data_IF_315826557820
#
_entry.id   IF_315826557820
#
_cell.length_a   1.000
_cell.length_b   1.000
_cell.length_c   1.000
_cell.angle_alpha   90.00
_cell.angle_beta   90.00
_cell.angle_gamma   90.00
#
_symmetry.space_group_name_H-M   'P 1'
#
loop_
_entity.id
_entity.type
_entity.pdbx_description
1 polymer ?
#
# COMPACT_ATOMS: atom_id res chain seq x y z
N UNK A 1 -77.99 45.45 10.77
CA UNK A 1 -77.48 46.36 11.62
C UNK A 1 -75.78 45.93 10.93
N UNK A 2 -75.54 46.64 10.03
CA UNK A 2 -75.36 48.14 9.46
C UNK A 2 -74.62 48.61 10.52
N UNK A 3 -73.43 49.48 10.12
CA UNK A 3 -73.07 50.60 9.19
C UNK A 3 -73.65 51.78 10.07
N UNK A 4 -72.29 52.65 10.70
CA UNK A 4 -71.62 53.67 10.31
C UNK A 4 -70.32 54.20 10.67
N UNK A 5 -69.23 54.25 9.65
CA UNK A 5 -69.47 55.95 9.00
C UNK A 5 -68.58 57.22 9.77
N UNK A 6 -67.32 57.15 9.39
CA UNK A 6 -66.80 58.77 9.50
C UNK A 6 -66.73 59.44 10.88
N UNK A 7 -65.64 60.43 10.99
CA UNK A 7 -65.51 61.67 11.88
C UNK A 7 -63.53 62.38 11.81
N UNK A 8 -63.31 62.87 10.87
CA UNK A 8 -62.00 63.47 10.94
C UNK A 8 -63.06 65.57 10.80
N UNK A 9 -61.81 66.39 10.87
CA UNK A 9 -60.67 67.14 10.89
C UNK A 9 -59.77 67.79 11.60
N UNK A 10 -58.79 68.19 10.80
CA UNK A 10 -58.55 69.95 11.19
C UNK A 10 -57.63 70.40 12.19
N UNK A 11 -56.59 71.10 11.88
CA UNK A 11 -55.44 71.65 11.30
C UNK A 11 -54.38 72.30 11.98
N UNK A 12 -52.95 72.25 11.04
CA UNK A 12 -52.34 73.13 11.40
C UNK A 12 -50.88 73.44 12.13
N UNK A 13 -49.88 73.69 12.00
CA UNK A 13 -48.69 74.32 12.80
C UNK A 13 -47.29 74.17 12.48
N UNK A 14 -47.27 75.57 12.15
CA UNK A 14 -45.79 75.73 11.39
C UNK A 14 -44.56 76.30 12.49
N UNK A 15 -43.37 75.29 10.88
CA UNK A 15 -41.86 76.21 11.35
C UNK A 15 -40.97 75.96 11.86
N UNK A 16 -39.13 75.95 11.57
CA UNK A 16 -38.29 76.27 11.62
C UNK A 16 -37.63 75.62 13.11
N UNK A 17 -36.36 75.84 13.46
CA UNK A 17 -35.36 75.78 12.13
C UNK A 17 -33.93 75.41 12.79
N UNK A 18 -32.47 75.32 12.15
CA UNK A 18 -31.42 75.59 13.05
C UNK A 18 -30.68 74.70 14.01
N UNK A 19 -30.19 73.28 12.92
CA UNK A 19 -28.45 72.91 13.17
C UNK A 19 -28.32 72.70 14.35
N UNK A 20 -27.30 72.43 14.67
CA UNK A 20 -25.64 71.74 14.73
C UNK A 20 -25.09 70.91 14.10
N UNK A 21 -23.91 71.50 14.27
CA UNK A 21 -22.67 70.24 13.71
C UNK A 21 -21.16 70.34 14.69
N UNK A 22 -21.18 69.13 14.94
CA UNK A 22 -19.82 68.89 15.68
C UNK A 22 -19.27 67.52 15.31
N UNK A 23 -18.01 67.42 15.37
CA UNK A 23 -17.09 66.53 14.68
C UNK A 23 -16.27 65.26 15.49
N UNK A 24 -16.60 64.06 14.76
CA UNK A 24 -15.28 63.09 14.82
C UNK A 24 -14.04 62.94 15.59
N UNK A 25 -14.13 62.67 16.56
CA UNK A 25 -12.90 62.38 16.91
C UNK A 25 -12.65 60.70 17.89
N UNK A 26 -13.27 59.56 17.40
CA UNK A 26 -13.58 58.25 18.10
C UNK A 26 -13.28 57.18 17.03
N UNK A 27 -12.61 56.99 16.13
CA UNK A 27 -12.42 55.57 15.35
C UNK A 27 -10.80 55.47 15.65
N UNK A 28 -9.75 56.20 15.81
CA UNK A 28 -8.30 55.39 15.21
C UNK A 28 -7.53 55.06 16.37
N UNK A 29 -8.11 54.42 17.80
CA UNK A 29 -7.71 53.38 18.86
C UNK A 29 -7.99 51.78 18.12
N UNK A 30 -9.54 51.17 18.19
CA UNK A 30 -9.76 50.55 17.73
C UNK A 30 -9.41 49.44 16.85
N UNK A 31 -9.35 50.00 15.83
CA UNK A 31 -8.91 50.16 14.22
C UNK A 31 -7.39 49.34 14.48
N UNK A 32 -6.31 49.66 15.31
CA UNK A 32 -5.36 49.13 15.19
C UNK A 32 -4.66 48.08 15.69
N UNK A 33 -5.28 47.49 16.74
CA UNK A 33 -5.34 46.22 17.31
C UNK A 33 -5.86 44.82 16.56
N UNK A 34 -6.76 45.06 15.21
CA UNK A 34 -7.16 44.41 14.28
C UNK A 34 -6.12 43.89 13.17
N UNK A 35 -5.58 45.20 13.06
CA UNK A 35 -4.47 45.02 12.09
C UNK A 35 -3.46 44.33 12.73
N UNK A 36 -2.74 44.56 13.85
CA UNK A 36 -1.51 44.05 13.75
C UNK A 36 -1.61 42.36 14.49
N UNK A 37 -2.98 42.05 14.64
CA UNK A 37 -3.16 40.60 14.30
C UNK A 37 -3.04 39.54 13.54
N UNK A 38 -3.93 40.67 12.11
CA UNK A 38 -3.91 39.70 11.07
C UNK A 38 -2.44 39.96 10.31
N UNK A 39 -1.47 40.74 10.51
CA UNK A 39 0.13 40.26 9.76
C UNK A 39 0.55 39.20 10.89
N UNK A 40 0.57 38.79 12.02
CA UNK A 40 1.10 38.12 12.73
C UNK A 40 0.86 36.64 11.95
N UNK A 41 -0.28 36.30 11.82
CA UNK A 41 -0.59 34.82 11.04
C UNK A 41 -0.16 34.92 9.87
N UNK A 42 -0.21 36.18 8.84
CA UNK A 42 0.39 36.22 7.27
C UNK A 42 1.85 35.49 7.59
N UNK A 43 2.81 35.92 8.39
CA UNK A 43 3.49 35.76 8.55
C UNK A 43 4.18 33.97 8.87
N UNK A 44 3.30 33.69 9.97
CA UNK A 44 3.47 32.46 10.25
C UNK A 44 3.86 31.55 9.50
N UNK A 45 2.42 31.45 8.09
CA UNK A 45 2.17 30.54 7.06
C UNK A 45 2.98 30.57 6.27
N UNK A 46 3.69 31.85 6.09
CA UNK A 46 4.57 32.15 4.83
C UNK A 46 6.18 31.29 5.87
N UNK A 47 6.47 31.34 6.64
CA UNK A 47 7.55 30.43 7.58
C UNK A 47 7.21 29.37 7.45
N UNK A 48 5.83 28.78 7.75
CA UNK A 48 5.60 27.36 7.99
C UNK A 48 5.94 26.52 6.21
N UNK A 49 5.44 27.57 5.14
CA UNK A 49 5.69 27.14 3.61
C UNK A 49 6.89 27.16 3.09
N UNK A 50 7.85 28.22 4.10
CA UNK A 50 9.09 28.17 3.56
C UNK A 50 10.12 26.84 4.47
N UNK A 51 9.48 26.71 5.72
CA UNK A 51 9.91 25.16 6.33
C UNK A 51 9.72 23.90 5.51
N UNK A 52 8.09 23.68 5.32
CA UNK A 52 7.98 22.92 3.85
C UNK A 52 8.41 22.63 2.75
N UNK A 53 8.71 23.78 2.39
CA UNK A 53 9.38 23.71 0.94
C UNK A 53 11.13 23.43 1.15
N UNK A 54 11.67 23.72 2.35
CA UNK A 54 13.11 23.75 2.67
C UNK A 54 13.24 21.99 3.24
N UNK A 55 12.30 21.44 3.19
CA UNK A 55 11.85 20.27 4.15
C UNK A 55 11.95 18.94 2.49
N UNK A 56 10.66 19.30 1.81
CA UNK A 56 9.98 18.45 0.55
C UNK A 56 11.77 18.74 -0.39
N UNK A 57 12.60 20.27 -0.53
CA UNK A 57 14.34 20.04 -0.88
C UNK A 57 14.74 19.20 -0.38
N UNK A 58 15.15 18.92 0.84
CA UNK A 58 15.69 18.05 1.66
C UNK A 58 15.98 16.91 1.51
N UNK A 59 14.45 16.17 1.09
CA UNK A 59 14.58 15.17 1.02
C UNK A 59 14.33 14.91 -0.44
N UNK A 60 14.78 15.97 -1.05
CA UNK A 60 15.00 15.36 -2.91
C UNK A 60 16.05 15.46 -3.02
N UNK A 61 16.79 16.37 -1.96
CA UNK A 61 18.57 16.07 -2.13
C UNK A 61 19.05 14.93 -1.50
N UNK A 62 18.14 13.88 -0.95
CA UNK A 62 18.50 12.81 -0.10
C UNK A 62 18.30 11.69 -0.69
N UNK A 63 17.44 11.97 -1.71
CA UNK A 63 16.46 11.14 -2.83
C UNK A 63 17.42 10.78 -3.92
N UNK A 64 17.48 11.76 -4.48
CA UNK A 64 18.16 11.80 -5.57
C UNK A 64 19.92 12.22 -5.06
N UNK A 65 20.41 12.02 -4.33
CA UNK A 65 21.79 12.39 -3.45
C UNK A 65 21.87 10.31 -3.20
N UNK A 66 20.89 9.70 -3.17
CA UNK A 66 20.99 8.27 -3.20
C UNK A 66 20.99 7.48 -4.61
N UNK A 67 20.12 8.17 -5.34
CA UNK A 67 20.02 7.58 -6.80
C UNK A 67 21.44 7.82 -7.48
N UNK A 68 21.63 8.66 -7.55
CA UNK A 68 23.07 9.84 -8.13
C UNK A 68 24.09 8.52 -7.26
N UNK A 69 24.29 8.71 -6.31
CA UNK A 69 25.75 7.53 -5.49
C UNK A 69 25.51 6.35 -5.95
N UNK A 70 24.25 5.70 -6.22
CA UNK A 70 24.10 4.11 -6.55
C UNK A 70 24.37 4.20 -8.19
N UNK A 71 24.30 5.23 -8.93
CA UNK A 71 24.37 5.65 -10.41
C UNK A 71 26.21 5.20 -10.72
N UNK A 72 26.81 6.79 -10.02
CA UNK A 72 27.53 6.59 -9.68
C UNK A 72 29.14 5.28 -9.28
N UNK A 73 28.67 4.47 -7.85
CA UNK A 73 28.97 3.50 -7.62
C UNK A 73 28.93 2.50 -8.58
N UNK A 74 28.20 2.09 -9.36
CA UNK A 74 28.02 0.92 -10.01
C UNK A 74 28.65 1.35 -11.49
N UNK A 75 29.75 2.00 -11.98
CA UNK A 75 30.12 2.38 -12.83
C UNK A 75 31.44 2.67 -12.69
N UNK A 76 32.74 1.84 -11.74
CA UNK A 76 33.77 1.87 -10.87
C UNK A 76 34.12 0.14 -10.97
N UNK A 77 33.25 -0.71 -10.61
CA UNK A 77 33.18 -1.59 -10.55
C UNK A 77 32.48 -3.32 -11.00
N UNK A 78 33.19 -2.89 -12.58
CA UNK A 78 32.48 -4.11 -13.41
C UNK A 78 33.90 -4.25 -14.55
N UNK A 79 34.88 -4.37 -14.54
CA UNK A 79 35.41 -4.86 -15.66
C UNK A 79 36.88 -5.74 -15.19
N UNK A 80 36.78 -6.78 -14.59
CA UNK A 80 37.58 -7.92 -14.13
C UNK A 80 36.79 -9.23 -13.95
N UNK A 81 35.85 -9.47 -14.57
CA UNK A 81 35.58 -11.30 -14.66
C UNK A 81 34.34 -11.54 -16.32
N UNK A 82 34.95 -11.10 -16.82
CA UNK A 82 34.96 -11.81 -18.58
C UNK A 82 35.85 -12.24 -19.25
N UNK A 83 36.99 -13.15 -18.47
CA UNK A 83 37.90 -14.02 -19.58
C UNK A 83 38.34 -15.08 -19.12
N UNK A 84 38.28 -15.96 -19.05
CA UNK A 84 38.76 -17.59 -19.52
C UNK A 84 37.47 -19.09 -18.78
N UNK A 85 36.37 -18.74 -20.24
CA UNK A 85 36.31 -20.36 -20.23
C UNK A 85 35.38 -21.18 -21.03
N UNK A 86 36.42 -20.85 -22.63
CA UNK A 86 36.41 -21.83 -24.02
C UNK A 86 37.45 -22.04 -24.80
N UNK A 87 38.23 -22.83 -24.36
CA UNK A 87 38.79 -23.61 -25.00
C UNK A 87 39.62 -25.19 -24.81
N UNK A 88 39.25 -26.00 -25.87
CA UNK A 88 40.13 -27.55 -25.54
C UNK A 88 39.23 -28.58 -24.68
N UNK A 89 39.47 -29.76 -25.18
CA UNK A 89 39.62 -30.27 -26.22
C UNK A 89 39.25 -31.72 -26.71
N UNK A 90 38.52 -31.69 -28.03
CA UNK A 90 37.55 -32.98 -28.61
C UNK A 90 38.62 -33.78 -30.10
N UNK A 91 39.57 -34.92 -29.53
CA UNK A 91 40.69 -35.58 -30.04
C UNK A 91 41.47 -36.04 -29.17
N UNK A 92 41.64 -37.39 -28.77
CA UNK A 92 41.66 -38.80 -29.78
C UNK A 92 40.67 -39.88 -28.96
N UNK A 93 40.54 -41.13 -29.13
CA UNK A 93 41.02 -41.69 -30.38
C UNK A 93 40.99 -43.47 -30.22
N UNK A 94 40.89 -44.70 -30.43
CA UNK A 94 40.49 -46.13 -30.67
C UNK A 94 41.87 -46.44 -30.51
N UNK A 95 42.00 -47.87 -29.59
CA UNK A 95 42.49 -48.82 -29.34
C UNK A 95 44.01 -48.96 -28.69
N UNK A 96 44.18 -49.96 -27.56
CA UNK A 96 44.24 -50.82 -27.56
C UNK A 96 45.49 -51.54 -26.75
N UNK A 97 44.76 -52.51 -25.56
CA UNK A 97 45.67 -53.74 -24.93
C UNK A 97 46.53 -53.42 -23.51
N UNK A 98 46.39 -54.01 -22.90
CA UNK A 98 47.42 -54.68 -22.05
C UNK A 98 48.81 -54.38 -21.66
N UNK A 99 49.09 -54.74 -20.32
CA UNK A 99 48.95 -55.65 -19.58
C UNK A 99 49.47 -54.76 -17.75
N UNK A 100 49.26 -55.59 -16.82
CA UNK A 100 50.21 -56.05 -15.58
C UNK A 100 51.00 -54.85 -15.20
N UNK A 101 51.00 -54.73 -14.43
CA UNK A 101 51.05 -55.14 -12.63
C UNK A 101 50.74 -54.50 -11.27
N UNK A 102 49.80 -54.88 -10.35
CA UNK A 102 50.19 -55.21 -8.71
C UNK A 102 50.38 -53.70 -7.95
N UNK A 103 49.14 -53.24 -7.47
CA UNK A 103 49.08 -53.38 -5.77
C UNK A 103 49.66 -51.82 -5.21
N UNK A 104 48.44 -51.00 -5.19
CA UNK A 104 47.79 -50.28 -3.79
C UNK A 104 49.22 -49.75 -2.83
N UNK A 105 47.74 -48.33 -2.73
CA UNK A 105 47.85 -47.89 -1.43
C UNK A 105 49.11 -47.19 -0.57
N UNK A 106 48.37 -45.77 -0.34
CA UNK A 106 47.63 -44.85 0.25
C UNK A 106 47.55 -43.84 0.94
N UNK A 107 46.87 -42.59 0.49
CA UNK A 107 47.01 -40.85 1.49
C UNK A 107 48.29 -40.27 1.92
N UNK A 108 48.23 -39.42 1.36
CA UNK A 108 48.09 -37.90 2.00
C UNK A 108 49.22 -37.25 2.92
N UNK A 109 50.16 -36.20 3.33
CA UNK A 109 49.22 -34.75 4.18
C UNK A 109 50.06 -33.90 3.35
N UNK A 110 49.34 -32.75 3.74
CA UNK A 110 49.84 -31.25 4.57
C UNK A 110 51.32 -30.65 3.69
N UNK A 111 51.54 -29.70 3.99
CA UNK A 111 51.15 -28.67 4.95
C UNK A 111 51.20 -26.90 4.39
N UNK A 112 50.95 -25.97 5.38
CA UNK A 112 51.74 -24.81 5.55
C UNK A 112 51.61 -23.54 5.00
N UNK A 113 51.70 -22.17 5.08
CA UNK A 113 51.25 -21.68 6.33
C UNK A 113 51.15 -20.33 6.17
N UNK A 114 50.28 -19.15 6.91
CA UNK A 114 50.32 -17.70 7.74
C UNK A 114 50.51 -16.59 6.49
N UNK A 115 50.39 -15.47 7.25
CA UNK A 115 49.40 -14.65 8.10
C UNK A 115 50.14 -13.00 8.14
N UNK A 116 49.91 -12.43 8.91
CA UNK A 116 48.75 -12.50 10.47
C UNK A 116 48.71 -11.04 11.09
N UNK A 117 47.17 -11.07 11.64
CA UNK A 117 46.96 -10.08 12.86
C UNK A 117 47.07 -8.10 12.11
N UNK A 118 46.13 -6.96 12.59
CA UNK A 118 45.37 -7.35 14.73
C UNK A 118 44.47 -6.51 13.93
N UNK A 119 43.63 -6.05 15.31
CA UNK A 119 44.15 -6.25 16.67
C UNK A 119 42.56 -5.33 17.29
N UNK A 120 42.31 -6.20 18.45
CA UNK A 120 41.09 -5.40 19.68
C UNK A 120 41.76 -4.96 21.16
N UNK A 121 40.42 -4.16 21.53
CA UNK A 121 40.97 -3.68 22.79
C UNK A 121 40.06 -4.14 24.18
N UNK A 122 40.67 -4.36 25.09
CA UNK A 122 39.39 -4.44 26.32
C UNK A 122 39.97 -4.49 28.00
N UNK A 123 39.23 -3.64 28.46
CA UNK A 123 39.50 -3.38 29.94
C UNK A 123 38.72 -3.51 30.95
N UNK A 124 39.27 -4.19 32.01
CA UNK A 124 38.44 -4.60 33.71
C UNK A 124 38.69 -4.53 34.56
N UNK A 125 38.26 -4.28 35.73
CA UNK A 125 38.68 -4.60 36.88
C UNK A 125 37.94 -3.39 37.76
N UNK A 126 38.00 -3.83 39.24
CA UNK A 126 37.60 -3.60 40.25
C UNK A 126 36.27 -3.91 40.93
N UNK A 127 36.55 -4.54 42.01
CA UNK A 127 35.73 -4.95 43.23
C UNK A 127 36.02 -5.18 44.75
N UNK A 128 35.03 -4.18 45.25
CA UNK A 128 35.20 -3.93 46.77
C UNK A 128 33.52 -4.30 47.67
N UNK A 129 34.01 -4.65 48.73
CA UNK A 129 32.91 -5.31 49.72
C UNK A 129 31.80 -4.34 51.03
N UNK A 130 31.26 -4.22 51.37
CA UNK A 130 30.68 -3.76 52.93
C UNK A 130 29.80 -2.96 52.62
N UNK A 131 28.48 -2.72 52.85
CA UNK A 131 28.06 -3.89 54.01
C UNK A 131 27.66 -3.10 55.58
N UNK A 132 26.20 -3.13 55.17
CA UNK A 132 25.56 -3.00 56.91
C UNK A 132 24.03 -4.27 56.72
N UNK A 133 23.42 -4.33 57.87
CA UNK A 133 22.13 -5.29 57.94
C UNK A 133 21.17 -4.15 58.34
N UNK A 134 19.78 -4.45 58.08
CA UNK A 134 18.78 -3.64 58.79
C UNK A 134 17.89 -4.91 58.55
N UNK A 135 17.03 -5.58 59.58
CA UNK A 135 16.15 -5.95 59.80
C UNK A 135 14.41 -5.64 59.87
N UNK A 136 14.00 -5.77 58.44
CA UNK A 136 12.65 -5.80 58.35
C UNK A 136 12.00 -7.10 57.85
N UNK A 137 11.16 -7.87 58.29
CA UNK A 137 10.27 -9.04 57.70
C UNK A 137 8.71 -8.51 57.69
N UNK A 138 8.30 -8.33 56.14
CA UNK A 138 7.05 -9.11 56.18
C UNK A 138 6.53 -9.67 54.53
N UNK A 139 5.84 -10.81 54.57
CA UNK A 139 5.00 -11.25 53.46
C UNK A 139 5.80 -11.28 51.91
N UNK A 140 6.05 -12.48 51.24
CA UNK A 140 6.16 -12.94 50.30
C UNK A 140 4.68 -12.56 49.20
N UNK A 141 5.46 -12.33 48.24
CA UNK A 141 4.74 -13.59 46.60
C UNK A 141 5.85 -13.40 45.63
N UNK A 142 5.72 -14.83 44.81
CA UNK A 142 7.01 -15.48 44.46
C UNK A 142 6.45 -14.63 42.78
N UNK A 143 8.01 -14.24 42.21
CA UNK A 143 7.73 -13.63 40.76
C UNK A 143 7.96 -14.61 40.04
N UNK A 144 6.85 -15.29 39.51
CA UNK A 144 6.66 -15.85 38.03
C UNK A 144 6.69 -14.56 37.13
N UNK A 145 7.24 -14.98 35.83
CA UNK A 145 7.34 -14.23 34.84
C UNK A 145 6.51 -14.75 33.88
N UNK A 146 4.99 -13.54 33.81
CA UNK A 146 4.29 -13.75 32.71
C UNK A 146 4.69 -14.10 30.84
N UNK A 147 4.85 -15.60 30.84
CA UNK A 147 4.99 -16.11 29.36
C UNK A 147 3.67 -15.47 28.61
N UNK A 148 3.82 -14.54 27.90
CA UNK A 148 2.69 -13.91 27.18
C UNK A 148 2.26 -15.27 25.71
N UNK A 149 1.80 -16.12 26.62
CA UNK A 149 0.92 -17.14 25.61
C UNK A 149 -0.65 -16.19 25.19
N UNK A 150 -0.38 -15.44 24.65
CA UNK A 150 -1.54 -14.27 24.04
C UNK A 150 -2.08 -15.09 22.79
N UNK A 151 -3.06 -16.33 23.11
CA UNK A 151 -3.34 -16.77 21.67
C UNK A 151 -4.79 -16.27 21.18
N UNK A 152 -4.26 -15.06 20.51
CA UNK A 152 -5.14 -13.67 20.37
C UNK A 152 -6.43 -14.06 19.67
N UNK A 153 -7.48 -13.88 20.04
CA UNK A 153 -8.80 -14.83 19.03
C UNK A 153 -8.79 -13.48 17.92
N UNK A 154 -8.22 -13.69 16.93
CA UNK A 154 -8.91 -13.29 15.61
C UNK A 154 -10.00 -13.28 15.18
N UNK A 155 -10.66 -12.44 14.69
CA UNK A 155 -12.48 -12.86 14.60
C UNK A 155 -12.58 -13.59 13.05
N UNK A 156 -12.87 -14.60 13.37
CA UNK A 156 -12.49 -15.68 12.51
C UNK A 156 -13.36 -15.35 11.58
N UNK A 157 -13.19 -15.09 10.36
CA UNK A 157 -14.34 -14.74 9.36
C UNK A 157 -14.72 -15.70 8.87
N UNK A 158 -16.44 -16.20 9.03
CA UNK A 158 -16.59 -17.63 8.44
C UNK A 158 -17.59 -17.71 7.57
N UNK A 159 -16.57 -17.28 6.25
CA UNK A 159 -16.98 -16.96 4.56
C UNK A 159 -15.97 -18.25 3.50
N UNK A 160 -17.32 -18.93 2.81
CA UNK A 160 -16.00 -19.49 1.75
C UNK A 160 -15.17 -18.79 0.82
N UNK A 161 -15.18 -17.34 1.05
CA UNK A 161 -14.58 -16.19 0.21
C UNK A 161 -13.19 -16.05 1.10
N UNK A 162 -13.13 -15.87 2.02
CA UNK A 162 -12.14 -15.82 2.41
C UNK A 162 -10.97 -16.94 2.49
N UNK A 163 -9.57 -16.45 2.07
CA UNK A 163 -8.75 -17.04 1.19
C UNK A 163 -7.92 -17.97 2.29
N UNK A 164 -8.04 -19.09 1.90
CA UNK A 164 -7.54 -20.03 3.44
C UNK A 164 -5.67 -20.18 3.21
N UNK A 165 -5.61 -20.41 4.34
CA UNK A 165 -3.76 -20.78 4.65
C UNK A 165 -3.61 -22.38 4.24
N UNK A 166 -2.59 -21.99 3.70
CA UNK A 166 -1.42 -23.14 2.48
C UNK A 166 -0.83 -23.94 3.45
N UNK A 167 -0.77 -25.33 3.36
CA UNK A 167 0.22 -26.56 3.89
C UNK A 167 2.33 -25.98 3.65
N UNK A 168 2.31 -25.07 2.48
CA UNK A 168 3.07 -24.59 1.49
C UNK A 168 2.74 -23.76 1.46
N UNK A 169 3.97 -22.69 1.76
CA UNK A 169 4.29 -21.11 1.20
C UNK A 169 5.21 -21.08 -0.18
N UNK A 170 4.04 -20.40 -1.17
CA UNK A 170 4.71 -20.14 -2.78
C UNK A 170 5.91 -19.53 -2.63
N UNK A 171 6.69 -19.71 -3.70
CA UNK A 171 7.87 -18.24 -4.05
C UNK A 171 7.12 -17.10 -4.44
N UNK A 172 7.95 -16.31 -4.89
CA UNK A 172 7.72 -15.22 -5.92
C UNK A 172 7.40 -15.51 -6.96
N UNK A 173 7.80 -16.39 -8.20
CA UNK A 173 7.44 -16.83 -8.91
C UNK A 173 5.74 -17.08 -9.19
N UNK A 174 4.92 -17.38 -8.34
CA UNK A 174 3.51 -17.31 -7.99
C UNK A 174 2.94 -15.79 -8.51
N UNK A 175 3.43 -15.02 -8.28
CA UNK A 175 3.15 -13.73 -8.79
C UNK A 175 3.80 -12.96 -9.83
N UNK A 176 4.63 -13.93 -10.82
CA UNK A 176 5.60 -13.56 -11.82
C UNK A 176 4.32 -13.51 -13.03
N UNK A 177 2.71 -13.39 -12.90
CA UNK A 177 2.02 -13.04 -13.79
C UNK A 177 0.54 -11.90 -13.12
N UNK A 178 1.03 -11.79 -12.05
CA UNK A 178 -0.25 -11.03 -10.84
C UNK A 178 0.36 -9.37 -11.72
N UNK A 179 -1.37 -8.78 -11.39
CA UNK A 179 -0.78 -7.14 -11.34
C UNK A 179 -1.34 -7.14 -9.80
N UNK A 180 -0.73 -6.13 -8.99
CA UNK A 180 -1.06 -5.24 -8.22
C UNK A 180 -1.81 -3.66 -8.19
N UNK A 181 -2.58 -3.42 -7.81
CA UNK A 181 -3.71 -2.33 -7.57
C UNK A 181 -3.65 -2.03 -6.37
N UNK A 182 -3.38 -0.61 -6.11
CA UNK A 182 -3.79 -0.09 -4.78
C UNK A 182 -3.09 1.28 -4.91
N UNK A 183 -2.84 1.78 -3.73
CA UNK A 183 -3.17 3.06 -2.97
C UNK A 183 -1.54 3.12 -2.45
N UNK A 184 -1.33 4.10 -1.58
CA UNK A 184 0.35 4.61 -0.94
C UNK A 184 0.23 3.67 0.31
N UNK A 185 -0.54 2.67 0.64
CA UNK A 185 0.22 0.96 1.49
C UNK A 185 0.37 -0.28 0.07
N UNK A 186 -0.15 0.06 -1.05
CA UNK A 186 0.47 -0.45 -1.94
C UNK A 186 1.39 -0.38 -2.37
N UNK A 187 1.69 1.14 -3.04
CA UNK A 187 2.90 1.19 -3.22
C UNK A 187 3.94 1.49 -1.98
N UNK A 188 4.00 1.57 -0.40
CA UNK A 188 4.20 0.77 0.43
C UNK A 188 5.03 -0.55 0.37
N UNK A 189 3.96 -1.69 0.13
CA UNK A 189 4.29 -2.49 0.27
C UNK A 189 5.33 -2.79 -1.14
N UNK A 190 5.29 -2.31 -2.42
CA UNK A 190 5.78 -2.51 -3.38
C UNK A 190 7.08 -2.33 -3.04
N UNK A 191 7.77 -1.17 -2.26
CA UNK A 191 9.13 -0.53 -1.93
C UNK A 191 9.30 -0.88 -1.02
N UNK A 192 8.68 -1.80 -0.22
CA UNK A 192 9.36 -2.21 1.43
C UNK A 192 9.28 -3.77 1.45
N UNK A 193 8.34 -4.43 0.74
CA UNK A 193 7.86 -6.02 1.62
C UNK A 193 9.13 -7.06 0.77
N UNK A 194 10.18 -6.84 -0.07
CA UNK A 194 10.79 -7.87 -0.77
C UNK A 194 10.68 -8.41 -1.69
N UNK A 195 9.35 -8.04 -2.51
CA UNK A 195 8.52 -8.98 -3.47
C UNK A 195 9.59 -8.32 -4.75
N UNK A 196 9.39 -9.31 -5.72
CA UNK A 196 10.58 -9.39 -6.60
C UNK A 196 9.81 -9.50 -8.31
N UNK A 197 8.30 -10.07 -8.30
CA UNK A 197 7.85 -10.18 -9.29
C UNK A 197 6.25 -9.82 -9.50
N UNK A 198 5.69 -9.60 -10.51
CA UNK A 198 4.78 -9.33 -10.78
C UNK A 198 4.40 -7.39 -11.03
N UNK A 199 3.41 -7.58 -12.11
CA UNK A 199 3.45 -5.74 -12.23
C UNK A 199 2.50 -5.06 -11.38
N UNK A 200 2.75 -3.72 -10.72
CA UNK A 200 1.85 -2.82 -10.19
C UNK A 200 1.32 -1.71 -10.79
N UNK A 201 -0.04 -1.15 -10.25
CA UNK A 201 -0.57 -0.35 -11.03
C UNK A 201 -1.13 0.69 -9.71
N UNK A 202 -0.08 1.34 -9.27
CA UNK A 202 -0.11 1.84 -7.77
C UNK A 202 -0.10 3.29 -8.28
N UNK A 203 -0.95 4.13 -7.27
CA UNK A 203 -0.92 5.79 -7.15
C UNK A 203 -1.00 5.96 -5.58
N UNK A 204 -0.45 6.98 -5.30
CA UNK A 204 -0.53 7.76 -3.52
C UNK A 204 -1.73 8.04 -3.87
N UNK A 205 -3.27 7.61 -3.06
CA UNK A 205 -4.30 8.39 -2.79
C UNK A 205 -5.21 8.08 -3.64
N UNK A 206 -5.33 6.89 -4.78
CA UNK A 206 -6.05 5.98 -5.13
C UNK A 206 -7.23 5.68 -4.39
N UNK A 207 -8.43 6.06 -5.27
CA UNK A 207 -9.76 5.67 -4.10
C UNK A 207 -10.51 5.09 -5.53
N UNK A 208 -11.45 4.06 -5.25
CA UNK A 208 -12.24 3.21 -5.90
C UNK A 208 -12.92 3.81 -7.57
N UNK A 209 -13.12 5.51 -6.87
CA UNK A 209 -13.59 6.51 -8.19
C UNK A 209 -12.62 6.67 -9.47
N UNK A 210 -11.55 6.15 -9.45
CA UNK A 210 -10.22 6.64 -9.86
C UNK A 210 -10.01 5.53 -11.29
N UNK A 211 -10.44 4.42 -10.90
CA UNK A 211 -10.15 3.63 -11.65
C UNK A 211 -9.60 3.89 -13.50
N UNK A 212 -10.69 5.32 -14.01
CA UNK A 212 -11.01 5.37 -15.38
C UNK A 212 -9.51 6.94 -15.41
N UNK A 213 -8.68 7.22 -14.79
CA UNK A 213 -7.97 8.06 -14.51
C UNK A 213 -6.96 8.08 -14.62
N UNK A 214 -6.05 8.67 -15.77
CA UNK A 214 -4.51 8.62 -16.03
C UNK A 214 -3.72 9.28 -15.09
N UNK A 215 -3.63 8.31 -13.40
CA UNK A 215 -2.88 8.85 -12.76
C UNK A 215 -1.51 7.71 -12.74
N UNK A 216 -1.96 6.40 -13.07
CA UNK A 216 -0.91 5.37 -12.58
C UNK A 216 0.53 6.12 -13.61
N UNK A 217 1.92 6.10 -12.98
CA UNK A 217 2.87 6.36 -13.50
C UNK A 217 3.67 5.01 -14.64
N UNK A 218 4.20 5.59 -15.42
CA UNK A 218 4.58 4.95 -16.45
C UNK A 218 6.16 5.37 -17.10
N UNK A 219 7.08 4.62 -17.40
CA UNK A 219 7.73 4.87 -18.72
C UNK A 219 7.66 5.49 -19.68
N UNK A 220 6.80 5.23 -20.17
CA UNK A 220 5.92 5.94 -21.25
C UNK A 220 4.34 7.00 -21.16
N UNK A 221 4.40 7.66 -19.93
CA UNK A 221 3.59 8.37 -19.27
C UNK A 221 2.48 8.33 -18.01
N UNK A 222 1.59 8.56 -18.13
CA UNK A 222 0.39 8.16 -17.28
C UNK A 222 -0.66 7.96 -17.72
N UNK A 223 -1.04 6.42 -17.11
CA UNK A 223 -2.44 5.29 -17.90
C UNK A 223 -3.20 5.40 -16.59
N UNK A 224 -4.23 4.79 -16.69
CA UNK A 224 -4.82 4.72 -16.02
C UNK A 224 -5.38 3.30 -15.38
N UNK A 225 -6.00 2.50 -13.99
CA UNK A 225 -5.82 1.31 -14.03
C UNK A 225 -6.53 0.75 -15.26
N UNK A 226 -7.68 0.90 -15.81
CA UNK A 226 -8.75 -0.20 -16.62
C UNK A 226 -7.42 -0.15 -17.81
N UNK A 227 -6.44 0.93 -18.41
CA UNK A 227 -5.64 0.79 -19.03
C UNK A 227 -4.53 -0.02 -19.07
N UNK A 228 -4.18 -0.14 -18.07
CA UNK A 228 -3.07 -1.39 -17.68
C UNK A 228 -3.25 -2.46 -17.35
N UNK A 229 -4.69 -2.68 -17.76
CA UNK A 229 -5.83 -4.31 -17.75
C UNK A 229 -5.72 -4.54 -18.73
N UNK A 230 -6.42 -3.35 -19.80
CA UNK A 230 -6.90 -3.45 -21.35
C UNK A 230 -5.32 -3.63 -22.02
N UNK A 231 -4.14 -3.76 -21.38
CA UNK A 231 -2.57 -3.47 -22.13
C UNK A 231 -2.41 -5.14 -22.07
N UNK A 232 -2.82 -5.89 -21.34
CA UNK A 232 -1.81 -7.07 -20.62
C UNK A 232 -3.12 -7.84 -20.07
N UNK A 233 -2.66 -9.24 -20.16
CA UNK A 233 -3.50 -10.52 -19.61
C UNK A 233 -2.76 -11.01 -18.45
N UNK A 234 -3.09 -10.56 -17.16
CA UNK A 234 -2.94 -11.82 -15.85
C UNK A 234 -3.99 -12.88 -15.59
N UNK A 235 -2.83 -13.72 -15.10
CA UNK A 235 -3.46 -14.37 -14.07
C UNK A 235 -4.27 -14.04 -13.21
N UNK A 236 -3.72 -13.04 -12.16
CA UNK A 236 -4.15 -12.92 -10.94
C UNK A 236 -3.69 -11.16 -10.53
N UNK A 237 -4.69 -10.86 -9.96
CA UNK A 237 -5.10 -9.48 -9.06
C UNK A 237 -5.20 -9.47 -8.30
N UNK A 238 -3.95 -8.31 -7.54
CA UNK A 238 -4.37 -8.19 -5.58
C UNK A 238 -4.55 -6.61 -5.47
N UNK A 239 -6.20 -6.66 -5.46
CA UNK A 239 -6.18 -5.29 -5.27
C UNK A 239 -6.51 -4.98 -3.53
N UNK A 240 -5.65 -3.78 -3.26
CA UNK A 240 -6.30 -3.20 -1.82
C UNK A 240 -6.47 -1.93 -1.88
N UNK A 241 -7.95 -1.49 -2.06
CA UNK A 241 -8.54 0.22 -2.22
C UNK A 241 -9.54 0.24 -0.46
N UNK A 242 -10.26 0.81 -0.84
CA UNK A 242 -11.05 1.58 0.39
C UNK A 242 -10.54 2.40 1.11
N UNK A 243 -8.97 2.56 1.80
CA UNK A 243 -9.00 2.81 2.75
C UNK A 243 -8.49 4.49 2.42
N UNK A 244 -8.65 4.81 1.05
CA UNK A 244 -8.82 6.55 0.94
C UNK A 244 -10.03 7.00 0.87
N UNK A 245 -11.27 5.94 0.57
CA UNK A 245 -12.89 6.30 0.93
C UNK A 245 -13.67 5.54 2.08
N UNK A 246 -12.49 5.60 3.35
CA UNK A 246 -13.04 6.13 4.98
C UNK A 246 -13.80 7.34 4.82
N UNK A 247 -13.46 8.35 4.21
CA UNK A 247 -14.16 9.83 4.55
C UNK A 247 -15.02 9.90 3.76
N UNK A 248 -15.40 8.80 2.73
CA UNK A 248 -16.64 9.50 1.51
C UNK A 248 -17.92 8.84 2.19
N UNK A 249 -18.95 9.23 2.39
CA UNK A 249 -20.43 9.15 2.50
C UNK A 249 -21.36 10.12 1.91
N UNK A 250 -22.63 9.46 2.13
CA UNK A 250 -23.07 8.44 2.49
C UNK A 250 -22.37 6.73 2.21
N UNK A 251 -22.34 5.66 3.14
CA UNK A 251 -22.08 4.34 3.08
C UNK A 251 -22.77 3.44 1.74
N UNK A 252 -23.76 3.58 1.47
CA UNK A 252 -24.82 3.23 0.75
C UNK A 252 -24.35 2.95 -0.56
N UNK A 253 -23.59 4.17 -1.36
CA UNK A 253 -23.12 4.11 -2.73
C UNK A 253 -21.19 2.82 -2.93
N UNK A 254 -21.06 2.69 -1.93
CA UNK A 254 -19.28 1.77 -1.88
C UNK A 254 -19.77 0.42 -2.26
N UNK A 255 -20.36 -0.42 -1.89
CA UNK A 255 -20.81 -1.97 -2.12
C UNK A 255 -20.92 -2.06 -4.02
N UNK A 256 -22.28 -1.19 -4.38
CA UNK A 256 -22.48 -1.11 -5.65
C UNK A 256 -21.33 -1.06 -6.38
N UNK A 257 -20.61 0.35 -5.78
CA UNK A 257 -19.55 1.23 -7.05
C UNK A 257 -18.27 -0.11 -6.97
N UNK A 258 -18.00 -0.99 -5.62
CA UNK A 258 -17.02 -1.39 -5.95
C UNK A 258 -17.04 -2.68 -6.30
N UNK A 259 -18.33 -3.24 -6.38
CA UNK A 259 -18.66 -4.31 -7.32
C UNK A 259 -18.51 -4.25 -8.48
N UNK A 260 -18.97 -3.02 -9.31
CA UNK A 260 -18.91 -2.37 -10.83
C UNK A 260 -17.45 -2.68 -10.52
N UNK A 261 -16.49 -2.33 -10.29
CA UNK A 261 -15.23 -2.12 -10.52
C UNK A 261 -14.66 -3.64 -10.23
N UNK A 262 -14.56 -4.53 -9.80
CA UNK A 262 -14.46 -5.90 -10.17
C UNK A 262 -15.08 -6.74 -11.15
N UNK A 263 -16.36 -5.95 -11.44
CA UNK A 263 -17.24 -6.45 -12.99
C UNK A 263 -16.52 -6.05 -14.05
N UNK A 264 -15.99 -4.53 -14.08
CA UNK A 264 -14.71 -4.17 -15.35
C UNK A 264 -13.78 -4.68 -15.03
N UNK A 265 -13.01 -5.24 -14.09
CA UNK A 265 -11.50 -6.11 -13.84
C UNK A 265 -11.79 -7.68 -14.53
N UNK A 266 -13.09 -8.32 -14.40
CA UNK A 266 -12.88 -9.42 -15.19
C UNK A 266 -13.58 -9.39 -16.56
N UNK A 267 -14.20 -8.64 -16.95
CA UNK A 267 -14.43 -8.13 -18.14
C UNK A 267 -12.94 -8.23 -18.63
N UNK A 268 -12.07 -6.99 -18.11
CA UNK A 268 -11.02 -7.32 -18.84
C UNK A 268 -9.49 -8.34 -18.83
N UNK A 269 -10.46 -8.81 -17.82
CA UNK A 269 -9.67 -10.42 -17.45
C UNK A 269 -9.89 -11.60 -17.03
N UNK A 270 -10.94 -12.17 -17.91
CA UNK A 270 -11.63 -13.48 -17.35
C UNK A 270 -11.02 -13.96 -16.73
N UNK A 271 -10.00 -14.59 -17.32
CA UNK A 271 -9.12 -15.64 -16.55
C UNK A 271 -8.53 -15.45 -15.67
N UNK A 272 -8.59 -14.19 -15.21
CA UNK A 272 -7.76 -13.97 -13.60
C UNK A 272 -8.97 -13.80 -12.17
N UNK A 273 -8.15 -14.85 -11.48
CA UNK A 273 -8.67 -14.67 -9.96
C UNK A 273 -8.05 -13.33 -9.13
N UNK A 274 -9.30 -12.80 -8.48
CA UNK A 274 -8.84 -11.30 -8.22
C UNK A 274 -9.13 -11.80 -6.65
N UNK A 275 -7.57 -11.56 -6.29
CA UNK A 275 -7.45 -11.20 -4.92
C UNK A 275 -8.05 -10.01 -3.89
N UNK A 276 -8.90 -9.50 -3.05
CA UNK A 276 -9.14 -8.27 -2.86
C UNK A 276 -8.66 -8.49 -0.96
N UNK A 277 -7.81 -7.87 -0.76
CA UNK A 277 -7.05 -7.20 0.27
C UNK A 277 -7.88 -6.58 1.22
N UNK A 278 -8.15 -6.84 2.36
CA UNK A 278 -9.34 -6.10 3.42
C UNK A 278 -8.01 -4.90 3.92
N UNK A 279 -9.09 -3.80 3.71
CA UNK A 279 -8.11 -1.97 4.39
C UNK A 279 -7.91 -2.24 5.57
N UNK A 280 -6.73 -2.22 5.80
CA UNK A 280 -6.27 -2.38 7.52
C UNK A 280 -6.40 -1.52 8.20
N UNK A 281 -6.72 -2.06 9.72
CA UNK A 281 -6.88 -1.30 10.58
C UNK A 281 -5.58 -0.03 11.42
N UNK A 282 -6.01 0.98 11.67
CA UNK A 282 -5.28 2.10 12.35
C UNK A 282 -5.09 2.28 13.48
N UNK A 283 -4.09 2.79 13.98
CA UNK A 283 -3.61 3.47 15.15
C UNK A 283 -4.42 4.67 14.79
N UNK A 284 -5.19 4.48 15.66
CA UNK A 284 -6.38 5.86 16.35
C UNK A 284 -5.78 7.07 16.83
N UNK A 285 -4.59 6.61 17.60
CA UNK A 285 -3.99 7.72 18.52
C UNK A 285 -3.19 8.71 17.95
N UNK A 286 -2.87 8.44 16.73
CA UNK A 286 -2.10 9.11 15.61
C UNK A 286 -2.63 9.92 14.87
N UNK A 287 -3.69 9.55 14.08
CA UNK A 287 -4.56 10.12 13.10
C UNK A 287 -4.73 11.57 13.44
N UNK A 288 -4.43 12.02 12.14
CA UNK A 288 -4.14 13.64 12.46
C UNK A 288 -5.63 14.43 12.37
N UNK A 289 -5.94 15.61 13.03
CA UNK A 289 -6.83 16.20 13.53
C UNK A 289 -7.35 17.18 12.44
N UNK A 290 -8.77 16.63 12.00
CA UNK A 290 -9.22 16.45 10.12
C UNK A 290 -9.32 15.39 9.23
N UNK A 291 -8.84 14.58 10.08
CA UNK A 291 -9.34 13.34 9.53
C UNK A 291 -9.62 11.73 10.53
N UNK A 292 -11.16 12.41 10.96
CA UNK A 292 -11.66 11.42 12.14
C UNK A 292 -12.06 10.23 11.62
N UNK A 293 -12.07 10.52 10.38
CA UNK A 293 -12.79 9.40 9.72
C UNK A 293 -11.88 8.03 9.22
N UNK A 294 -10.85 8.01 9.68
CA UNK A 294 -9.97 7.10 9.10
C UNK A 294 -9.68 6.44 11.10
N UNK A 295 -10.66 5.52 11.11
CA UNK A 295 -10.86 4.78 12.21
C UNK A 295 -11.42 3.78 11.87
N UNK A 296 -11.38 2.91 13.30
CA UNK A 296 -11.30 1.29 13.48
C UNK A 296 -13.09 0.73 12.93
N UNK A 297 -13.88 1.44 13.33
CA UNK A 297 -15.37 1.57 12.77
C UNK A 297 -15.47 1.74 11.24
N UNK A 298 -15.21 2.55 10.94
CA UNK A 298 -15.19 2.27 9.09
C UNK A 298 -14.18 1.13 8.59
N UNK A 299 -13.01 1.17 8.93
CA UNK A 299 -12.57 0.42 8.73
C UNK A 299 -13.22 -1.09 8.84
N UNK A 300 -13.87 -1.72 9.74
CA UNK A 300 -15.08 -2.98 9.78
C UNK A 300 -16.17 -2.45 9.29
N UNK A 301 -16.60 -1.42 9.07
CA UNK A 301 -17.92 -1.13 8.04
C UNK A 301 -17.50 -1.90 6.36
N UNK A 302 -16.59 -0.89 5.81
CA UNK A 302 -15.95 -1.03 4.26
C UNK A 302 -15.08 -2.75 4.21
N UNK A 303 -14.46 -3.00 5.78
CA UNK A 303 -14.12 -4.51 5.06
C UNK A 303 -15.43 -5.11 5.07
N UNK A 304 -16.70 -4.88 5.89
CA UNK A 304 -17.73 -5.69 5.51
C UNK A 304 -18.40 -5.87 3.86
N UNK A 305 -18.16 -4.68 3.65
CA UNK A 305 -18.62 -4.50 2.09
C UNK A 305 -17.40 -5.17 1.04
N UNK A 306 -16.53 -5.07 1.53
CA UNK A 306 -15.26 -5.59 0.24
C UNK A 306 -15.71 -7.15 0.79
N UNK A 307 -15.72 -8.06 1.54
CA UNK A 307 -16.03 -9.39 1.92
C UNK A 307 -17.63 -9.78 1.64
N UNK A 308 -18.36 -8.54 1.59
CA UNK A 308 -19.86 -9.02 0.71
C UNK A 308 -19.53 -8.98 -1.16
N UNK A 309 -18.72 -8.10 -1.37
CA UNK A 309 -18.71 -8.24 -3.07
C UNK A 309 -17.99 -9.36 -3.31
N UNK A 310 -17.08 -9.64 -2.44
CA UNK A 310 -16.63 -11.20 -2.69
C UNK A 310 -17.16 -12.38 -2.76
N UNK A 311 -18.11 -12.34 -1.91
CA UNK A 311 -19.24 -13.15 -1.96
C UNK A 311 -20.23 -13.23 -2.83
N UNK A 312 -20.75 -12.16 -3.52
CA UNK A 312 -21.51 -11.99 -4.80
C UNK A 312 -20.94 -12.28 -6.03
N UNK A 313 -19.74 -12.46 -6.18
CA UNK A 313 -18.70 -12.46 -7.46
C UNK A 313 -17.65 -13.68 -7.43
N UNK A 314 -18.05 -14.70 -8.12
CA UNK A 314 -17.62 -16.07 -7.86
C UNK A 314 -16.20 -15.93 -7.96
N UNK A 315 -15.47 -14.95 -9.39
CA UNK A 315 -14.10 -15.21 -9.42
C UNK A 315 -13.37 -14.08 -8.52
N UNK A 316 -13.68 -13.60 -7.27
CA UNK A 316 -12.99 -12.45 -6.48
C UNK A 316 -12.95 -13.29 -5.07
N UNK A 317 -12.06 -13.31 -4.48
CA UNK A 317 -11.77 -13.56 -3.20
C UNK A 317 -10.93 -12.31 -1.93
N UNK A 318 -11.43 -12.82 -0.80
CA UNK A 318 -11.21 -11.80 0.52
C UNK A 318 -9.67 -12.26 0.94
N UNK A 319 -8.71 -11.76 1.09
CA UNK A 319 -7.09 -11.60 2.04
C UNK A 319 -7.80 -10.50 3.16
N UNK A 320 -7.88 -11.52 3.93
CA UNK A 320 -7.68 -10.90 5.87
C UNK A 320 -6.67 -10.19 6.24
N UNK A 321 -5.95 -9.22 5.85
CA UNK A 321 -4.56 -8.54 6.37
C UNK A 321 -4.61 -8.59 8.19
N UNK A 322 -6.01 -8.20 8.59
CA UNK A 322 -6.29 -7.66 9.82
C UNK A 322 -6.32 -9.58 10.74
N UNK A 323 -5.84 -10.41 10.13
CA UNK A 323 -5.37 -11.24 10.89
C UNK A 323 -3.81 -11.30 11.25
N UNK A 324 -2.71 -10.85 10.11
CA UNK A 324 -1.68 -10.69 10.92
C UNK A 324 -1.51 -8.94 11.38
N UNK A 325 -2.29 -8.13 11.26
CA UNK A 325 -2.29 -6.28 11.48
C UNK A 325 -3.10 -6.46 12.66
N UNK A 326 -4.22 -7.44 13.22
CA UNK A 326 -5.06 -6.66 14.64
C UNK A 326 -4.41 -6.49 15.82
N UNK A 327 -4.51 -6.11 16.97
CA UNK A 327 -4.14 -6.02 18.03
C UNK A 327 -4.99 -7.24 18.78
N UNK A 328 -6.12 -7.56 18.52
CA UNK A 328 -7.31 -8.64 19.17
C UNK A 328 -8.18 -7.67 19.69
N UNK A 329 -8.62 -6.11 19.86
CA UNK A 329 -9.22 -5.61 20.17
C UNK A 329 -10.18 -4.64 19.09
N UNK A 330 -9.74 -4.82 18.27
CA UNK A 330 -10.39 -4.39 16.65
C UNK A 330 -9.72 -3.38 16.23
N UNK A 331 -8.35 -2.96 15.93
CA UNK A 331 -7.70 -1.69 15.60
C UNK A 331 -6.04 -2.33 15.66
N UNK A 332 -5.45 -1.87 15.40
CA UNK A 332 -3.66 -1.79 14.31
C UNK A 332 -3.06 -2.29 15.96
N UNK A 333 -2.51 -3.59 15.55
CA UNK A 333 -0.96 -3.55 16.50
C UNK A 333 -0.34 -2.51 16.74
N UNK A 334 0.00 -1.90 18.16
CA UNK A 334 0.69 -1.20 18.55
C UNK A 334 2.22 -0.51 18.00
N UNK A 335 2.54 0.22 17.53
CA UNK A 335 3.91 0.61 16.57
C UNK A 335 4.09 0.02 15.52
N UNK A 336 3.06 -0.58 15.03
CA UNK A 336 3.25 -1.06 13.34
C UNK A 336 3.55 0.36 12.49
N UNK A 337 2.92 1.40 12.40
CA UNK A 337 2.57 2.50 11.61
C UNK A 337 3.11 3.55 12.29
N UNK A 338 3.66 4.80 11.72
CA UNK A 338 4.74 5.67 12.69
C UNK A 338 3.23 6.82 12.64
N UNK A 339 2.74 6.82 11.43
CA UNK A 339 1.67 8.03 11.16
C UNK A 339 -0.17 7.14 11.45
N UNK A 340 0.21 5.92 11.93
CA UNK A 340 -1.43 4.90 12.26
C UNK A 340 -1.78 4.47 10.70
N UNK A 341 -1.34 4.78 9.40
CA UNK A 341 -2.00 4.73 8.56
C UNK A 341 -0.44 3.73 7.40
N UNK A 342 0.33 4.05 7.44
CA UNK A 342 1.50 3.34 6.41
C UNK A 342 2.39 2.62 7.42
N UNK A 343 2.81 1.33 6.94
CA UNK A 343 3.03 0.46 7.96
C UNK A 343 4.61 0.98 7.60
N UNK A 344 5.28 0.21 9.00
CA UNK A 344 7.14 -0.04 8.39
C UNK A 344 7.05 -1.27 7.65
N UNK A 345 8.86 -1.19 7.53
CA UNK A 345 9.11 -2.26 6.39
C UNK A 345 8.92 -3.71 6.76
N UNK A 346 9.30 -4.12 8.16
CA UNK A 346 8.82 -5.07 8.88
C UNK A 346 7.77 -6.10 8.65
N UNK A 347 6.56 -5.26 8.74
CA UNK A 347 4.90 -5.51 8.82
C UNK A 347 5.24 -5.88 6.90
N UNK A 348 5.44 -4.92 6.02
CA UNK A 348 5.23 -4.86 4.81
C UNK A 348 5.60 -6.47 4.47
N UNK A 349 7.19 -7.34 5.01
CA UNK A 349 7.33 -8.55 4.51
C UNK A 349 6.14 -9.55 5.41
N UNK A 350 6.03 -8.96 6.64
CA UNK A 350 5.04 -9.99 6.74
C UNK A 350 3.95 -10.17 5.68
N UNK A 351 3.36 -8.90 5.22
CA UNK A 351 2.50 -8.62 4.23
C UNK A 351 2.71 -9.69 3.11
N UNK A 352 3.59 -10.02 2.78
CA UNK A 352 4.10 -11.21 1.77
C UNK A 352 4.47 -12.39 2.15
N UNK A 353 4.71 -13.00 3.27
CA UNK A 353 4.44 -14.20 3.79
C UNK A 353 2.78 -14.15 4.09
N UNK A 354 2.24 -13.67 4.42
CA UNK A 354 0.73 -14.00 4.13
C UNK A 354 0.52 -13.86 2.78
N UNK A 355 0.97 -12.86 1.90
CA UNK A 355 0.36 -13.13 0.54
C UNK A 355 0.63 -14.85 -0.10
N UNK A 356 1.80 -14.95 0.44
CA UNK A 356 2.68 -16.39 0.06
C UNK A 356 1.88 -17.55 0.66
N UNK A 357 1.58 -17.55 1.57
CA UNK A 357 0.81 -19.05 2.75
C UNK A 357 -1.11 -18.77 2.19
N UNK A 358 -1.10 -17.68 1.74
CA UNK A 358 -2.98 -17.58 1.66
C UNK A 358 -3.21 -17.35 -0.14
N UNK A 359 -3.45 -18.27 -0.98
CA UNK A 359 -3.60 -18.37 -1.77
C UNK A 359 -4.78 -19.05 -2.06
N UNK A 360 -5.65 -19.49 -3.33
CA UNK A 360 -6.62 -20.14 -4.16
C UNK A 360 -5.85 -21.26 -4.70
N UNK A 361 -5.90 -22.19 -4.77
CA UNK A 361 -4.93 -23.38 -5.68
C UNK A 361 -5.55 -23.15 -7.62
N UNK A 362 -4.51 -23.35 -8.38
CA UNK A 362 -5.10 -22.81 -9.67
C UNK A 362 -5.78 -24.45 -9.86
N UNK A 363 -5.90 -25.38 -9.32
CA UNK A 363 -7.41 -26.32 -9.19
C UNK A 363 -8.49 -26.16 -8.91
N UNK A 364 -8.29 -25.17 -7.81
CA UNK A 364 -9.96 -24.75 -7.30
C UNK A 364 -10.31 -23.68 -7.96
N UNK A 365 -9.70 -22.72 -8.72
CA UNK A 365 -10.10 -22.27 -9.47
C UNK A 365 -10.42 -22.38 -10.39
N UNK A 366 -9.73 -23.42 -11.32
CA UNK A 366 -10.18 -24.16 -12.47
C UNK A 366 -11.81 -24.22 -12.63
N UNK A 367 -11.29 -25.22 -11.46
CA UNK A 367 -13.44 -26.11 -10.86
C UNK A 367 -14.30 -24.87 -10.64
N UNK A 368 -13.96 -23.48 -10.43
CA UNK A 368 -14.72 -22.24 -10.30
C UNK A 368 -14.82 -21.69 -11.61
N UNK A 369 -14.05 -21.77 -12.46
CA UNK A 369 -14.23 -21.64 -13.64
C UNK A 369 -15.00 -22.19 -14.62
N UNK A 370 -15.15 -23.50 -14.19
CA UNK A 370 -15.72 -24.79 -14.99
C UNK A 370 -17.13 -24.57 -14.60
N UNK A 371 -17.72 -24.27 -13.57
CA UNK A 371 -18.94 -24.13 -13.23
C UNK A 371 -19.63 -22.62 -13.20
N UNK A 372 -18.77 -21.88 -14.35
CA UNK A 372 -19.39 -20.29 -15.07
C UNK A 372 -18.93 -20.45 -16.27
N UNK A 373 -19.19 -21.14 -17.13
CA UNK A 373 -18.45 -21.22 -18.35
C UNK A 373 -19.29 -19.91 -19.34
N UNK A 374 -20.44 -19.16 -19.19
CA UNK A 374 -20.79 -18.03 -20.06
C UNK A 374 -20.00 -17.53 -19.86
N UNK A 375 -20.15 -16.77 -18.48
CA UNK A 375 -18.92 -15.48 -18.01
C UNK A 375 -17.55 -15.45 -19.11
N UNK A 376 -17.17 -16.43 -19.14
CA UNK A 376 -15.81 -17.36 -19.83
C UNK A 376 -16.22 -16.89 -21.71
N UNK A 377 -16.89 -17.50 -21.44
CA UNK A 377 -17.29 -17.28 -23.01
C UNK A 377 -17.40 -15.44 -23.86
N UNK A 378 -18.43 -15.20 -22.93
CA UNK A 378 -18.70 -13.28 -23.40
C UNK A 378 -17.75 -12.46 -23.35
N UNK A 379 -16.67 -13.02 -22.94
CA UNK A 379 -15.68 -11.93 -22.74
C UNK A 379 -13.58 -12.62 -23.92
N UNK A 380 -14.67 -13.35 -24.68
CA UNK A 380 -13.55 -13.52 -25.94
C UNK A 380 -14.02 -11.87 -26.75
N UNK A 381 -13.18 -11.15 -27.44
CA UNK A 381 -13.75 -9.87 -28.45
C UNK A 381 -14.27 -10.58 -29.55
N UNK A 382 -15.04 -10.05 -30.16
CA UNK A 382 -15.48 -10.25 -31.73
C UNK A 382 -14.75 -9.68 -32.51
N UNK A 383 -13.45 -10.78 -32.67
CA UNK A 383 -12.31 -10.35 -33.27
C UNK A 383 -11.73 -10.95 -35.17
N UNK A 384 -12.92 -11.63 -35.64
CA UNK A 384 -12.84 -11.74 -36.98
C UNK A 384 -14.02 -11.46 -37.93
N UNK A 385 -15.22 -10.75 -37.31
CA UNK A 385 -16.27 -10.49 -37.96
C UNK A 385 -15.93 -10.08 -39.22
N UNK A 386 -15.40 -9.01 -38.30
CA UNK A 386 -15.72 -6.95 -39.65
C UNK A 386 -14.08 -6.82 -40.27
N UNK A 387 -14.03 -7.65 -40.98
CA UNK A 387 -12.78 -7.07 -42.15
C UNK A 387 -12.88 -7.88 -43.33
N UNK A 388 -14.00 -8.75 -44.34
CA UNK A 388 -13.76 -9.29 -45.22
C UNK A 388 -14.70 -8.60 -46.44
N UNK A 389 -15.65 -7.60 -45.42
CA UNK A 389 -16.66 -7.11 -46.45
C UNK A 389 -16.35 -5.73 -46.71
N UNK A 390 -15.94 -5.50 -48.22
CA UNK A 390 -15.17 -4.14 -48.45
C UNK A 390 -14.19 -3.99 -49.46
N UNK A 391 -14.03 -5.40 -50.37
CA UNK A 391 -13.02 -5.02 -51.58
C UNK A 391 -13.08 -5.78 -52.90
N UNK A 392 -14.25 -5.43 -53.67
CA UNK A 392 -14.64 -6.04 -55.11
C UNK A 392 -14.24 -4.46 -55.70
N UNK A 393 -13.16 -4.31 -56.65
CA UNK A 393 -12.80 -2.87 -57.65
C UNK A 393 -13.96 -3.66 -58.72
N UNK A 394 -14.97 -2.68 -59.07
CA UNK A 394 -14.58 -2.85 -60.83
C UNK A 394 -14.23 -2.32 -61.61
N UNK A 395 -13.39 -2.91 -62.53
CA UNK A 395 -12.13 -2.33 -63.47
C UNK A 395 -13.36 -2.97 -64.66
N UNK A 396 -13.72 -2.35 -65.22
CA UNK A 396 -14.34 -2.90 -66.73
C UNK A 396 -14.96 -1.31 -67.43
N UNK A 397 -14.52 -1.34 -68.84
CA UNK A 397 -14.79 -0.08 -69.71
C UNK A 397 -14.28 1.11 -69.37
N UNK A 398 -12.78 1.07 -70.68
CA UNK A 398 -12.39 2.35 -70.50
C UNK A 398 -11.63 2.24 -71.64
#
# INVERSE_FOLDING_TARGET
>A
MERTMSGTPDESGRRNDSSSRKTSTRSSASRRNSRRRKNQRADSGRFMIARLLALVCMVLVVFEGNVIYRLFSHRVGTNVEIMNSQNTAETEGLLQNSADTDTAVSTKESTSTAGSNSSVLALAGGALAGGNSGLIEESATTSSSPVMDTAQSSEAINSPKVVPLQSVAVDDSHFRNAVFIGDSRMEGFRNSSGITQGTFLTSVGLAINDMDKAIIATANGKISVYQGLSGTQYDKIYLMLGANDLGYYPWDMFLPQFQSVLEQFHELQPKAIIYVCSVIYVDESKIAPGYEYDNNDNVRTINGYILEACENLWYSYYLNLNEIFSNGAGGLIAGAAPDGIHLYPEYLVMMLDYLKTHYITDETFAQAMAAHPDDIANAQPETEAAKNDGLIEEVSAG
#
